data_IF_566671197794
#
_entry.id   IF_566671197794
#
_cell.length_a   1.000
_cell.length_b   1.000
_cell.length_c   1.000
_cell.angle_alpha   90.00
_cell.angle_beta   90.00
_cell.angle_gamma   90.00
#
_symmetry.space_group_name_H-M   'P 1'
#
loop_
_entity.id
_entity.type
_entity.pdbx_description
1 polymer ?
#
# COMPACT_ATOMS: atom_id res chain seq x y z
N UNK A 1 -12.67 -37.34 27.88
CA UNK A 1 -13.59 -36.70 26.75
C UNK A 1 -13.21 -37.13 25.93
N UNK A 2 -14.50 -37.60 25.45
CA UNK A 2 -14.42 -38.22 23.88
C UNK A 2 -15.09 -36.90 23.22
N UNK A 3 -14.01 -36.21 22.33
CA UNK A 3 -14.65 -35.97 21.03
C UNK A 3 -15.48 -36.46 20.23
N UNK A 4 -16.85 -35.95 19.83
CA UNK A 4 -17.23 -36.50 18.74
C UNK A 4 -16.87 -35.54 17.65
N UNK A 5 -16.92 -36.13 16.53
CA UNK A 5 -16.51 -35.70 15.33
C UNK A 5 -17.23 -34.48 14.73
N UNK A 6 -18.34 -34.27 15.13
CA UNK A 6 -19.48 -32.71 15.13
C UNK A 6 -18.95 -31.83 15.76
N UNK A 7 -18.28 -32.14 17.35
CA UNK A 7 -18.23 -31.23 18.48
C UNK A 7 -16.56 -30.92 17.62
N UNK A 8 -15.60 -31.72 17.09
CA UNK A 8 -14.44 -31.02 16.74
C UNK A 8 -14.68 -30.31 15.19
N UNK A 9 -15.50 -30.57 14.64
CA UNK A 9 -15.46 -29.73 13.52
C UNK A 9 -16.12 -28.25 13.62
N UNK A 10 -16.89 -28.51 15.05
CA UNK A 10 -17.46 -26.98 14.92
C UNK A 10 -16.62 -25.67 16.03
N UNK A 11 -15.47 -26.92 16.57
CA UNK A 11 -15.04 -25.97 17.32
C UNK A 11 -13.47 -25.67 16.37
N UNK A 12 -12.79 -26.59 15.17
CA UNK A 12 -12.37 -26.08 14.59
C UNK A 12 -12.98 -24.96 13.66
N UNK A 13 -13.88 -24.95 13.14
CA UNK A 13 -14.52 -24.09 12.49
C UNK A 13 -14.53 -22.50 13.11
N UNK A 14 -15.17 -22.44 14.24
CA UNK A 14 -15.33 -21.31 15.29
C UNK A 14 -13.94 -20.70 14.90
N UNK A 15 -12.88 -21.66 15.85
CA UNK A 15 -11.05 -20.98 15.68
C UNK A 15 -10.62 -20.62 14.60
N UNK A 16 -10.78 -21.45 13.33
CA UNK A 16 -10.46 -21.19 12.17
C UNK A 16 -11.16 -19.89 11.34
N UNK A 17 -12.17 -19.62 11.53
CA UNK A 17 -13.23 -18.60 10.98
C UNK A 17 -12.74 -16.91 12.06
N UNK A 18 -12.49 -17.06 12.87
CA UNK A 18 -12.32 -16.54 14.30
C UNK A 18 -10.95 -15.73 13.57
N UNK A 19 -9.88 -16.44 13.45
CA UNK A 19 -8.32 -16.84 13.23
C UNK A 19 -8.93 -15.50 11.57
N UNK A 20 -9.28 -16.22 10.68
CA UNK A 20 -9.80 -15.58 9.46
C UNK A 20 -10.30 -14.26 9.23
N UNK A 21 -11.16 -13.96 10.19
CA UNK A 21 -11.49 -12.62 10.54
C UNK A 21 -11.36 -11.81 11.43
N UNK A 22 -9.98 -12.11 12.37
CA UNK A 22 -9.04 -12.21 12.85
C UNK A 22 -8.04 -11.11 11.97
N UNK A 23 -7.34 -12.04 11.21
CA UNK A 23 -6.45 -11.57 10.23
C UNK A 23 -6.89 -10.67 9.35
N UNK A 24 -8.21 -10.74 8.43
CA UNK A 24 -8.74 -9.90 7.60
C UNK A 24 -9.04 -8.07 7.84
N UNK A 25 -9.39 -8.34 9.78
CA UNK A 25 -9.98 -7.12 10.03
C UNK A 25 -8.49 -6.22 10.50
N UNK A 26 -7.46 -7.24 10.84
CA UNK A 26 -6.56 -6.18 11.30
C UNK A 26 -4.91 -6.30 10.51
N UNK A 27 -4.99 -7.03 9.39
CA UNK A 27 -4.28 -7.12 8.59
C UNK A 27 -3.58 -5.59 8.04
N UNK A 28 -2.36 -5.28 8.64
CA UNK A 28 -1.48 -3.76 7.79
C UNK A 28 -1.94 -3.30 6.19
N UNK A 29 -2.26 -2.12 6.06
CA UNK A 29 -2.31 -1.91 4.71
C UNK A 29 -0.64 -2.07 4.42
N UNK A 30 -1.13 -2.12 2.71
CA UNK A 30 0.55 -2.43 2.26
C UNK A 30 1.45 -1.30 2.16
N UNK A 31 0.57 0.22 2.63
CA UNK A 31 1.14 1.38 2.67
C UNK A 31 2.12 1.42 3.60
N UNK A 32 1.14 0.67 4.93
CA UNK A 32 1.53 1.10 6.32
C UNK A 32 3.36 -0.16 6.48
N UNK A 33 2.88 -1.09 5.87
CA UNK A 33 3.98 -1.94 5.31
C UNK A 33 5.56 -1.46 4.62
N UNK A 34 5.03 -1.07 3.59
CA UNK A 34 6.22 -0.41 2.97
C UNK A 34 6.35 1.20 4.03
N UNK A 35 5.84 1.87 4.92
CA UNK A 35 6.62 2.76 5.54
C UNK A 35 6.93 1.97 6.70
N UNK A 36 6.87 0.72 7.40
CA UNK A 36 8.04 -0.03 8.58
C UNK A 36 8.86 -0.43 7.39
N UNK A 37 9.07 -0.98 6.09
CA UNK A 37 10.35 -1.89 5.53
C UNK A 37 11.07 -0.92 4.55
N UNK A 38 10.74 0.14 3.73
CA UNK A 38 11.21 0.86 2.64
C UNK A 38 11.36 2.37 3.31
N UNK A 39 10.68 2.92 3.94
CA UNK A 39 10.73 4.36 4.36
C UNK A 39 11.94 4.51 4.78
N UNK A 40 12.79 5.56 4.60
CA UNK A 40 13.87 5.71 5.35
C UNK A 40 13.81 7.46 5.72
N UNK A 41 15.15 7.63 6.55
CA UNK A 41 14.87 9.62 6.45
C UNK A 41 13.69 10.63 6.41
N UNK A 42 12.19 9.46 6.71
CA UNK A 42 11.19 10.67 7.81
C UNK A 42 10.25 10.53 6.28
N UNK A 43 10.84 9.88 5.24
CA UNK A 43 10.06 9.72 4.11
C UNK A 43 8.53 8.94 4.82
N UNK A 44 7.89 9.10 3.94
CA UNK A 44 6.45 8.24 3.94
C UNK A 44 5.74 8.10 2.86
N UNK A 45 5.04 6.57 2.71
CA UNK A 45 4.19 6.41 1.27
C UNK A 45 2.61 6.60 2.26
N UNK A 46 2.23 7.01 1.09
CA UNK A 46 0.83 7.85 1.50
C UNK A 46 -0.04 6.76 0.79
N UNK A 47 0.58 5.87 -0.29
CA UNK A 47 -0.23 4.61 -1.15
C UNK A 47 1.30 3.83 -1.33
N UNK A 48 0.53 2.60 -2.20
CA UNK A 48 1.77 1.98 -2.44
C UNK A 48 1.98 2.39 -3.37
N UNK A 49 1.78 3.65 -4.10
CA UNK A 49 2.70 4.10 -5.36
C UNK A 49 3.37 5.83 -4.99
N UNK A 50 2.86 6.24 -3.77
CA UNK A 50 3.26 7.69 -3.07
C UNK A 50 3.97 7.96 -2.40
N UNK A 51 5.15 8.23 -2.57
CA UNK A 51 5.96 8.41 -1.78
C UNK A 51 5.89 9.97 -1.30
N UNK A 52 6.19 10.53 -0.11
CA UNK A 52 6.22 11.99 0.39
C UNK A 52 7.74 12.03 1.33
N UNK A 53 8.73 12.88 0.95
CA UNK A 53 9.65 13.62 1.33
C UNK A 53 9.90 14.27 2.26
N UNK A 54 10.40 14.64 3.47
CA UNK A 54 10.27 15.37 4.51
C UNK A 54 10.27 17.04 3.76
N UNK A 55 10.89 17.09 2.81
CA UNK A 55 10.89 18.32 2.32
C UNK A 55 9.79 18.58 1.18
N UNK A 56 8.86 17.93 1.24
CA UNK A 56 7.43 18.39 0.21
C UNK A 56 7.50 17.59 -1.05
N UNK A 57 8.68 16.96 -1.41
CA UNK A 57 8.66 16.22 -2.58
C UNK A 57 8.14 14.95 -3.01
N UNK A 58 7.15 14.89 -3.82
CA UNK A 58 6.69 13.84 -4.22
C UNK A 58 6.78 12.70 -4.89
N UNK A 59 6.91 11.84 -5.03
CA UNK A 59 7.57 10.61 -5.64
C UNK A 59 6.55 9.77 -6.14
N UNK A 60 5.88 9.72 -7.79
CA UNK A 60 4.85 9.10 -8.05
C UNK A 60 5.49 7.52 -8.87
N UNK A 61 5.44 6.54 -8.05
CA UNK A 61 6.11 5.33 -8.59
C UNK A 61 5.22 4.83 -10.25
N UNK A 62 5.63 4.15 -10.81
CA UNK A 62 5.12 4.34 -12.06
C UNK A 62 5.95 3.05 -12.94
N UNK A 63 4.85 1.50 -12.76
CA UNK A 63 5.42 0.67 -12.77
C UNK A 63 5.39 0.26 -14.32
N UNK A 64 4.90 1.10 -15.21
CA UNK A 64 4.63 0.39 -16.77
C UNK A 64 6.06 1.24 -17.25
N UNK A 65 6.60 1.06 -18.12
CA UNK A 65 7.37 1.32 -19.34
C UNK A 65 6.92 2.25 -20.45
N UNK A 66 7.49 3.37 -20.46
CA UNK A 66 7.00 4.45 -21.45
C UNK A 66 8.57 4.57 -22.92
N UNK A 67 7.82 4.85 -23.77
CA UNK A 67 8.44 4.74 -25.32
C UNK A 67 7.90 5.93 -25.80
N UNK A 68 7.20 7.40 -25.31
CA UNK A 68 6.88 8.29 -26.37
C UNK A 68 6.04 8.73 -25.74
N UNK A 69 5.21 7.63 -25.18
CA UNK A 69 3.47 8.11 -24.96
C UNK A 69 3.13 9.09 -23.63
N UNK A 70 4.35 9.25 -22.77
CA UNK A 70 3.61 10.18 -21.62
C UNK A 70 2.79 10.13 -20.35
N UNK A 71 3.11 8.65 -20.47
CA UNK A 71 2.59 7.80 -19.33
C UNK A 71 2.77 8.28 -17.68
N UNK A 72 4.08 8.63 -17.61
CA UNK A 72 5.07 8.88 -16.20
C UNK A 72 4.77 10.48 -16.31
N UNK A 73 4.82 11.50 -17.41
CA UNK A 73 4.26 12.81 -17.16
C UNK A 73 2.48 12.54 -17.20
N UNK A 74 1.85 12.40 -17.63
CA UNK A 74 0.40 11.95 -17.35
C UNK A 74 -0.10 11.70 -15.93
N UNK A 75 0.35 10.44 -15.06
CA UNK A 75 0.03 9.73 -14.01
C UNK A 75 0.72 11.11 -12.85
N UNK A 76 1.99 11.18 -13.23
CA UNK A 76 2.39 12.94 -12.16
C UNK A 76 1.75 13.90 -12.30
N UNK A 77 1.44 14.45 -13.71
CA UNK A 77 0.20 15.48 -13.33
C UNK A 77 -1.04 15.12 -12.70
N UNK A 78 -1.81 14.49 -13.05
CA UNK A 78 -3.00 13.84 -11.93
C UNK A 78 -2.65 13.54 -10.34
N UNK A 79 -1.68 13.11 -10.44
CA UNK A 79 -0.94 12.87 -8.81
C UNK A 79 -0.57 14.71 -7.73
N UNK A 80 -0.36 15.19 -8.57
CA UNK A 80 -0.10 16.77 -8.50
C UNK A 80 -1.23 17.49 -8.42
N UNK A 81 -2.07 17.29 -9.29
CA UNK A 81 -3.35 17.62 -9.39
C UNK A 81 -4.25 17.26 -7.97
N UNK A 82 -4.61 16.61 -8.23
CA UNK A 82 -5.21 15.51 -7.03
C UNK A 82 -4.56 16.01 -5.59
N UNK A 83 -3.51 16.24 -5.38
CA UNK A 83 -2.56 16.59 -4.02
C UNK A 83 -2.86 17.92 -3.56
N UNK A 84 -3.11 19.06 -4.95
CA UNK A 84 -2.96 20.44 -5.09
C UNK A 84 -1.23 20.86 -4.50
N UNK A 85 -0.36 20.05 -5.32
CA UNK A 85 0.98 19.55 -5.05
C UNK A 85 1.52 20.85 -6.03
N UNK A 86 3.07 21.40 -5.97
CA UNK A 86 3.54 22.39 -6.59
C UNK A 86 4.38 21.37 -7.56
N UNK A 87 3.71 21.14 -8.72
CA UNK A 87 4.60 20.42 -9.88
C UNK A 87 6.05 20.53 -10.09
N UNK A 88 6.93 21.77 -9.81
CA UNK A 88 8.27 21.66 -9.47
C UNK A 88 8.87 20.13 -8.42
N UNK A 89 7.95 19.69 -7.59
CA UNK A 89 8.29 18.89 -6.49
C UNK A 89 7.57 17.66 -6.52
N UNK A 90 7.09 16.85 -7.51
CA UNK A 90 5.96 16.20 -8.14
C UNK A 90 7.28 15.27 -9.16
N UNK A 91 7.93 14.32 -8.69
CA UNK A 91 8.67 13.42 -9.82
C UNK A 91 7.86 12.05 -9.98
N UNK A 92 7.97 11.52 -11.70
CA UNK A 92 7.44 10.34 -11.73
C UNK A 92 9.22 9.40 -11.47
N UNK A 93 9.08 7.91 -10.74
CA UNK A 93 10.07 6.98 -10.90
C UNK A 93 9.70 6.02 -11.18
N UNK A 94 10.10 5.32 -11.94
CA UNK A 94 10.15 3.92 -12.76
C UNK A 94 10.14 2.96 -11.69
N UNK A 95 9.43 2.19 -11.39
CA UNK A 95 9.41 1.13 -10.46
C UNK A 95 9.46 -0.82 -10.92
#
# INVERSE_FOLDING_TARGET
MEISRRRFLLSAGVVGGGVLIGYAATRPSRHRLANESLATNGQRFITSWLRLDPDNRVTVYVPHSEMGQGVHTSLAMMAADEMDADWELVRPEQA
#
